data_IF_780767637405
#
_entry.id   IF_780767637405
#
_cell.length_a   1.000
_cell.length_b   1.000
_cell.length_c   1.000
_cell.angle_alpha   90.00
_cell.angle_beta   90.00
_cell.angle_gamma   90.00
#
_symmetry.space_group_name_H-M   'P 1'
#
loop_
_entity.id
_entity.type
_entity.pdbx_description
1 polymer ?
#
# COMPACT_ATOMS: atom_id res chain seq x y z
N UNK A 1 17.42 -8.69 32.69
CA UNK A 1 17.80 -9.19 31.07
C UNK A 1 16.69 -10.63 30.55
N UNK A 2 15.48 -10.08 30.09
CA UNK A 2 15.05 -11.06 29.17
C UNK A 2 14.71 -10.93 27.78
N UNK A 3 15.25 -11.40 26.64
CA UNK A 3 15.01 -10.38 25.17
C UNK A 3 13.61 -10.29 24.93
N UNK A 4 12.81 -9.32 24.84
CA UNK A 4 12.09 -8.82 24.06
C UNK A 4 12.16 -9.43 22.71
N UNK A 5 11.20 -10.23 22.39
CA UNK A 5 11.19 -10.92 21.02
C UNK A 5 10.48 -10.49 20.42
N UNK A 6 10.90 -9.57 19.61
CA UNK A 6 9.48 -8.80 18.79
C UNK A 6 10.03 -9.86 17.46
N UNK A 7 8.58 -10.35 17.21
CA UNK A 7 8.64 -11.47 15.96
C UNK A 7 8.81 -10.45 14.90
N UNK A 8 10.23 -10.68 13.97
CA UNK A 8 9.98 -9.97 13.06
C UNK A 8 9.78 -10.92 11.98
N UNK A 9 8.62 -10.33 11.83
CA UNK A 9 7.79 -10.94 10.44
C UNK A 9 8.25 -10.32 9.23
N UNK A 10 9.86 -10.14 8.85
CA UNK A 10 10.62 -9.82 8.02
C UNK A 10 9.84 -10.42 6.64
N UNK A 11 9.02 -10.17 6.09
CA UNK A 11 8.37 -11.09 5.48
C UNK A 11 7.03 -10.68 4.83
N UNK A 12 6.25 -8.94 4.87
CA UNK A 12 5.25 -8.24 4.36
C UNK A 12 5.65 -8.01 2.90
N UNK A 13 5.79 -8.96 2.12
CA UNK A 13 5.59 -8.43 0.72
C UNK A 13 4.40 -8.12 0.17
N UNK A 14 4.54 -6.64 -0.10
CA UNK A 14 3.12 -6.01 -0.84
C UNK A 14 2.29 -6.76 -1.55
N UNK A 15 1.46 -7.90 -1.13
CA UNK A 15 0.48 -7.99 -1.98
C UNK A 15 0.11 -7.57 -4.16
N UNK A 16 0.71 -7.53 -4.52
CA UNK A 16 1.49 -7.18 -5.72
C UNK A 16 -0.14 -7.57 -6.78
N UNK A 17 -1.40 -7.51 -6.10
CA UNK A 17 -2.61 -8.23 -6.99
C UNK A 17 -2.21 -8.06 -8.32
N UNK A 18 -2.16 -8.97 -9.07
CA UNK A 18 -2.01 -8.69 -10.84
C UNK A 18 -3.13 -10.05 -11.65
N UNK A 19 -3.62 -9.53 -13.00
CA UNK A 19 -3.96 -10.74 -13.70
C UNK A 19 -5.27 -11.67 -13.43
N UNK A 20 -6.40 -11.30 -13.98
CA UNK A 20 -7.47 -11.22 -15.13
C UNK A 20 -8.56 -10.96 -14.59
N UNK A 21 -9.95 -10.40 -14.80
CA UNK A 21 -10.68 -10.83 -16.15
C UNK A 21 -11.06 -9.26 -16.54
N UNK A 22 -12.73 -9.46 -16.87
CA UNK A 22 -13.40 -8.43 -17.32
C UNK A 22 -14.89 -7.90 -16.37
N UNK A 23 -14.73 -6.88 -16.57
CA UNK A 23 -16.33 -6.12 -16.08
C UNK A 23 -17.02 -5.34 -17.58
N UNK A 24 -17.87 -5.63 -17.92
CA UNK A 24 -18.40 -4.88 -19.15
C UNK A 24 -18.43 -3.12 -19.06
N UNK A 25 -18.62 -2.60 -20.20
CA UNK A 25 -18.86 -0.99 -19.85
C UNK A 25 -20.10 -0.62 -19.43
N UNK A 26 -20.32 -0.29 -18.10
CA UNK A 26 -22.04 0.66 -18.54
C UNK A 26 -21.50 2.02 -19.36
N UNK A 27 -22.96 2.44 -20.10
CA UNK A 27 -23.05 3.42 -20.83
C UNK A 27 -22.84 4.45 -20.39
N UNK A 28 -22.82 5.38 -20.44
CA UNK A 28 -23.28 7.02 -19.65
C UNK A 28 -21.81 7.68 -18.79
N UNK A 29 -20.74 7.24 -19.26
CA UNK A 29 -19.62 8.05 -18.64
C UNK A 29 -19.51 9.14 -19.20
N UNK A 30 -19.96 10.25 -18.75
CA UNK A 30 -19.81 11.58 -19.27
C UNK A 30 -18.40 12.26 -19.32
N UNK A 31 -17.82 13.22 -19.50
CA UNK A 31 -16.65 13.50 -19.66
C UNK A 31 -16.08 14.49 -18.51
N UNK A 32 -15.39 13.77 -17.35
CA UNK A 32 -14.74 14.70 -16.26
C UNK A 32 -14.15 15.69 -16.20
N UNK A 33 -14.83 16.76 -15.95
CA UNK A 33 -14.67 18.43 -16.43
C UNK A 33 -13.38 19.31 -16.31
N UNK A 34 -13.22 19.84 -16.94
CA UNK A 34 -11.63 20.50 -16.77
C UNK A 34 -11.49 20.77 -15.32
N UNK A 35 -10.76 20.12 -15.14
CA UNK A 35 -9.52 20.42 -13.67
C UNK A 35 -9.47 21.90 -13.27
N UNK A 36 -9.23 22.54 -11.98
CA UNK A 36 -8.50 23.56 -11.18
C UNK A 36 -7.09 23.06 -11.39
N UNK A 37 -6.46 23.88 -12.12
CA UNK A 37 -4.85 23.62 -11.91
C UNK A 37 -4.34 24.38 -10.90
N UNK A 38 -3.87 23.50 -9.72
CA UNK A 38 -3.71 24.00 -8.58
C UNK A 38 -3.36 22.63 -7.37
N UNK A 39 -3.61 21.63 -8.11
CA UNK A 39 -3.92 19.82 -6.84
C UNK A 39 -2.44 20.09 -6.92
N UNK A 40 -1.82 19.24 -5.74
CA UNK A 40 -0.49 19.14 -5.36
C UNK A 40 -0.28 17.87 -6.37
N UNK A 41 1.14 17.30 -6.99
CA UNK A 41 1.57 15.94 -7.18
C UNK A 41 2.73 15.32 -6.51
N UNK A 42 2.49 14.36 -6.56
CA UNK A 42 3.10 13.15 -5.80
C UNK A 42 3.80 12.00 -6.15
N UNK A 43 4.99 12.24 -5.70
CA UNK A 43 5.92 10.73 -6.61
C UNK A 43 5.45 9.35 -5.72
N UNK A 44 4.76 8.33 -6.25
CA UNK A 44 4.54 7.12 -5.58
C UNK A 44 5.25 6.01 -6.61
N UNK A 45 5.87 4.98 -5.53
CA UNK A 45 6.29 3.67 -6.30
C UNK A 45 6.30 1.98 -5.74
N UNK A 46 5.86 1.81 -6.90
CA UNK A 46 4.79 0.12 -6.81
C UNK A 46 5.69 -1.16 -7.57
N UNK A 47 5.97 -2.04 -6.79
CA UNK A 47 6.43 -3.20 -7.72
C UNK A 47 5.21 -3.96 -7.86
N UNK A 48 4.97 -4.01 -9.18
CA UNK A 48 4.07 -4.67 -10.28
C UNK A 48 4.59 -5.53 -11.34
N UNK A 49 3.74 -6.76 -11.68
CA UNK A 49 3.93 -6.88 -12.84
C UNK A 49 3.37 -6.27 -14.44
N UNK A 50 4.84 -5.38 -14.73
CA UNK A 50 4.10 -4.07 -15.77
C UNK A 50 3.11 -4.55 -16.92
N UNK A 51 3.34 -5.70 -17.61
CA UNK A 51 2.83 -6.30 -18.38
C UNK A 51 1.19 -6.75 -18.11
N UNK A 52 1.06 -6.49 -17.01
CA UNK A 52 -0.39 -6.54 -16.61
C UNK A 52 -1.26 -5.18 -16.81
N UNK A 53 -0.04 -4.11 -16.21
CA UNK A 53 -0.70 -2.92 -16.26
C UNK A 53 -0.73 -2.45 -18.17
N UNK A 54 0.34 -2.48 -18.41
CA UNK A 54 0.50 -2.29 -19.74
C UNK A 54 -0.59 -3.01 -20.80
N UNK A 55 -1.29 -4.03 -20.23
CA UNK A 55 -2.26 -4.75 -21.32
C UNK A 55 -4.01 -4.46 -21.11
N UNK A 56 -3.80 -3.90 -19.43
CA UNK A 56 -5.17 -2.87 -19.23
C UNK A 56 -5.21 -1.62 -19.90
N UNK A 57 -4.03 -1.09 -19.40
CA UNK A 57 -3.79 0.28 -20.26
C UNK A 57 -4.49 0.24 -21.85
N UNK A 58 -3.42 -0.80 -22.76
CA UNK A 58 -4.24 -1.03 -24.00
C UNK A 58 -5.50 -1.43 -23.96
N UNK A 59 -6.36 -1.95 -22.96
CA UNK A 59 -7.81 -2.40 -23.34
C UNK A 59 -8.96 -0.94 -23.00
N UNK A 60 -8.65 -0.41 -21.38
CA UNK A 60 -9.45 0.75 -21.24
C UNK A 60 -8.78 2.05 -20.59
N UNK A 61 -7.89 2.44 -21.20
CA UNK A 61 -7.26 3.60 -20.88
C UNK A 61 -6.66 3.64 -19.05
N UNK A 62 -7.05 2.09 -18.15
CA UNK A 62 -6.35 2.37 -16.91
C UNK A 62 -5.96 1.22 -16.25
N UNK A 63 -5.60 1.03 -15.60
CA UNK A 63 -5.47 -0.17 -14.24
C UNK A 63 -6.22 0.19 -12.59
N UNK A 64 -6.70 -1.05 -12.56
CA UNK A 64 -7.28 -0.82 -11.23
C UNK A 64 -7.45 -2.53 -10.54
N UNK A 65 -6.31 -2.54 -9.37
CA UNK A 65 -7.12 -3.89 -8.78
C UNK A 65 -8.58 -4.60 -8.53
N UNK A 66 -8.35 -5.39 -8.44
CA UNK A 66 -9.85 -6.66 -8.02
C UNK A 66 -9.59 -7.37 -6.97
N UNK A 67 -10.15 -7.02 -6.02
CA UNK A 67 -10.03 -7.74 -4.64
C UNK A 67 -10.60 -9.36 -4.27
N UNK A 68 -11.49 -9.69 -5.34
CA UNK A 68 -11.42 -11.14 -5.96
C UNK A 68 -10.16 -11.42 -6.55
N UNK A 69 -9.42 -11.16 -7.03
CA UNK A 69 -7.95 -11.41 -7.15
C UNK A 69 -6.79 -11.63 -6.21
N UNK A 70 -6.95 -10.53 -5.78
CA UNK A 70 -6.07 -10.02 -4.40
C UNK A 70 -6.30 -11.05 -3.04
N UNK A 71 -7.39 -12.01 -3.41
CA UNK A 71 -7.64 -13.11 -2.55
C UNK A 71 -7.47 -14.40 -3.37
N UNK A 72 -7.46 -14.32 -4.56
CA UNK A 72 -7.29 -15.74 -5.04
C UNK A 72 -5.94 -15.71 -5.52
N UNK A 73 -4.92 -14.62 -4.98
CA UNK A 73 -3.71 -14.82 -5.28
C UNK A 73 -2.99 -15.11 -3.90
N UNK A 74 -3.59 -14.80 -2.71
CA UNK A 74 -3.01 -14.70 -1.42
C UNK A 74 -3.48 -16.68 -0.86
N UNK A 75 -4.43 -17.24 -1.66
CA UNK A 75 -4.77 -18.36 -1.18
C UNK A 75 -3.63 -19.34 -2.21
N UNK A 76 -3.34 -18.82 -3.33
CA UNK A 76 -2.19 -19.48 -4.28
C UNK A 76 -1.39 -19.15 -3.55
N UNK A 77 -0.22 -18.37 -3.15
CA UNK A 77 0.30 -18.12 -2.39
C UNK A 77 0.54 -18.97 -0.87
N UNK A 78 -0.66 -18.57 0.27
CA UNK A 78 -1.19 -19.37 1.08
C UNK A 78 -1.01 -21.17 0.64
N UNK A 79 -0.85 -21.57 -0.78
CA UNK A 79 -0.39 -22.88 -1.02
C UNK A 79 0.51 -23.91 -1.02
N UNK A 80 0.93 -22.63 -1.88
CA UNK A 80 2.34 -23.02 -2.61
C UNK A 80 3.36 -23.03 -1.16
N UNK A 81 3.15 -22.08 0.08
CA UNK A 81 4.27 -21.80 0.76
C UNK A 81 3.26 -22.85 2.40
N UNK A 82 2.45 -23.63 1.83
CA UNK A 82 1.70 -24.58 2.79
C UNK A 82 0.84 -24.45 4.27
N UNK A 83 0.67 -23.22 4.19
CA UNK A 83 0.16 -22.76 5.11
C UNK A 83 -1.34 -22.87 5.77
N UNK A 84 -1.65 -23.49 6.85
CA UNK A 84 -2.63 -24.61 7.30
C UNK A 84 -3.91 -23.15 8.04
N UNK A 85 -3.94 -22.08 7.78
CA UNK A 85 -4.67 -20.66 8.25
C UNK A 85 -4.54 -19.83 6.56
N UNK A 86 -5.35 -19.40 5.70
CA UNK A 86 -5.28 -18.66 4.74
C UNK A 86 -5.08 -17.12 5.15
N UNK A 87 -4.16 -16.45 4.76
CA UNK A 87 -3.58 -15.27 5.44
C UNK A 87 -4.32 -14.27 4.76
N UNK A 88 -5.31 -14.47 4.11
CA UNK A 88 -6.31 -13.57 3.78
C UNK A 88 -7.64 -13.48 4.40
N UNK A 89 -7.36 -13.79 5.73
CA UNK A 89 -8.23 -14.23 6.90
C UNK A 89 -7.80 -13.06 7.91
N UNK A 90 -6.51 -12.33 7.48
CA UNK A 90 -5.82 -11.59 8.45
C UNK A 90 -5.60 -10.33 7.24
N UNK A 91 -5.70 -10.51 5.84
CA UNK A 91 -5.34 -9.12 5.22
C UNK A 91 -6.67 -8.45 4.87
N UNK A 92 -7.91 -9.69 4.99
CA UNK A 92 -9.16 -8.94 4.54
C UNK A 92 -10.06 -7.69 5.27
N UNK A 93 -9.79 -8.68 6.44
CA UNK A 93 -10.27 -7.34 7.53
C UNK A 93 -9.39 -5.84 7.31
N UNK A 94 -8.27 -6.06 7.37
CA UNK A 94 -7.13 -4.50 7.28
C UNK A 94 -7.82 -3.89 5.75
N UNK A 95 -7.85 -4.58 5.00
CA UNK A 95 -8.14 -4.23 3.03
C UNK A 95 -9.58 -3.59 3.00
N UNK A 96 -10.64 -4.34 4.03
CA UNK A 96 -12.06 -3.90 4.24
C UNK A 96 -12.03 -2.45 4.97
N UNK A 97 -11.33 -2.21 6.15
CA UNK A 97 -11.29 -1.27 6.92
C UNK A 97 -10.06 0.40 5.55
N UNK A 98 -9.06 -0.38 5.27
CA UNK A 98 -8.60 0.80 4.24
C UNK A 98 -9.67 1.51 2.69
N UNK A 99 -10.17 0.48 2.26
CA UNK A 99 -11.57 0.80 1.46
C UNK A 99 -12.03 1.98 2.28
N UNK A 100 -13.19 1.55 3.44
CA UNK A 100 -13.34 2.33 3.99
C UNK A 100 -12.99 3.86 4.31
N UNK A 101 -11.58 3.97 5.15
CA UNK A 101 -11.33 5.29 4.66
C UNK A 101 -10.82 6.05 3.53
N UNK A 102 -10.55 5.40 2.60
CA UNK A 102 -10.84 5.77 1.20
C UNK A 102 -11.71 6.41 0.85
N UNK A 103 -12.82 5.96 1.39
CA UNK A 103 -14.17 6.05 0.71
C UNK A 103 -14.51 7.57 1.32
N UNK A 104 -13.98 7.39 2.79
CA UNK A 104 -14.69 8.45 3.57
C UNK A 104 -13.69 9.74 3.39
N UNK A 105 -12.14 9.54 2.95
CA UNK A 105 -11.62 10.71 2.34
C UNK A 105 -11.51 10.93 1.17
N UNK A 106 -13.34 10.58 0.75
CA UNK A 106 -13.72 11.25 -0.28
C UNK A 106 -12.97 10.85 -1.69
N UNK A 107 -12.40 9.54 -1.80
CA UNK A 107 -11.35 8.75 -2.88
C UNK A 107 -13.19 7.95 -3.21
N UNK A 108 -13.64 8.64 -4.47
CA UNK A 108 -14.64 7.49 -5.24
C UNK A 108 -14.27 6.43 -5.84
N UNK A 109 -14.10 5.00 -5.00
CA UNK A 109 -14.19 3.65 -5.34
C UNK A 109 -15.02 3.59 -7.04
N UNK A 110 -14.02 3.13 -7.94
CA UNK A 110 -14.85 3.01 -9.38
C UNK A 110 -15.46 1.51 -9.94
N UNK A 111 -15.45 0.99 -8.90
CA UNK A 111 -16.51 -0.04 -8.88
C UNK A 111 -16.15 -0.92 -7.92
N UNK A 112 -17.52 -1.80 -7.38
CA UNK A 112 -17.51 -2.34 -6.34
C UNK A 112 -16.83 -3.92 -5.63
N UNK A 113 -16.05 -4.41 -6.94
CA UNK A 113 -15.15 -5.27 -6.96
C UNK A 113 -13.51 -4.35 -6.89
N UNK A 114 -13.43 -3.25 -6.96
CA UNK A 114 -12.19 -2.75 -6.93
C UNK A 114 -11.35 -3.10 -5.25
N UNK A 115 -9.96 -3.26 -5.39
CA UNK A 115 -9.26 -3.31 -4.53
C UNK A 115 -8.10 -1.95 -4.31
N UNK A 116 -7.57 -1.48 -3.53
CA UNK A 116 -6.95 -0.32 -3.44
C UNK A 116 -5.44 -1.00 -4.01
N UNK A 117 -4.49 0.20 -4.91
CA UNK A 117 -3.71 -0.03 -5.58
C UNK A 117 -2.65 0.39 -4.55
N UNK A 118 -1.67 -0.35 -4.14
CA UNK A 118 -0.85 -0.15 -3.11
C UNK A 118 0.69 0.29 -3.29
N UNK A 119 1.23 1.24 -3.22
CA UNK A 119 2.39 2.04 -3.16
C UNK A 119 3.52 2.34 -2.38
N UNK A 120 4.56 3.41 -2.26
CA UNK A 120 5.41 3.71 -1.51
C UNK A 120 5.41 4.77 -1.65
N UNK A 121 4.88 5.99 -0.42
CA UNK A 121 4.84 7.61 -0.88
C UNK A 121 6.59 7.77 -0.22
N UNK A 122 6.59 7.29 0.88
CA UNK A 122 8.28 7.55 1.32
C UNK A 122 8.59 6.03 1.37
N UNK A 123 9.63 5.47 0.73
CA UNK A 123 10.35 4.75 1.26
C UNK A 123 11.94 5.10 2.51
N UNK A 124 12.29 4.30 3.32
CA UNK A 124 13.85 4.87 3.79
C UNK A 124 14.51 3.51 4.51
N UNK A 125 15.69 3.56 2.84
CA UNK A 125 16.21 2.50 3.47
C UNK A 125 17.63 3.16 4.51
N UNK A 126 18.15 2.07 5.12
CA UNK A 126 19.19 2.33 6.00
C UNK A 126 20.29 2.19 5.65
N UNK A 127 20.60 1.53 4.53
CA UNK A 127 21.78 1.48 3.91
C UNK A 127 22.13 2.15 2.33
N UNK A 128 21.28 2.96 1.89
CA UNK A 128 21.11 3.03 1.07
C UNK A 128 20.90 5.11 1.15
N UNK A 129 21.90 5.60 2.12
CA UNK A 129 22.36 7.21 2.48
C UNK A 129 21.82 8.29 1.73
N UNK A 130 20.33 8.55 1.96
CA UNK A 130 19.93 9.59 1.22
C UNK A 130 18.85 9.40 -0.05
N UNK A 131 18.07 8.03 -0.48
CA UNK A 131 17.74 7.85 -1.02
C UNK A 131 16.25 7.41 -0.42
N UNK A 132 14.81 8.21 -0.90
CA UNK A 132 14.01 8.27 -0.69
C UNK A 132 12.81 7.36 -1.23
N UNK A 133 13.38 6.61 -2.54
CA UNK A 133 13.42 5.47 -3.71
C UNK A 133 13.23 4.61 -3.25
N UNK A 134 12.34 3.39 -3.63
CA UNK A 134 12.59 2.07 -3.39
C UNK A 134 13.62 1.40 -5.06
N UNK A 135 14.35 0.30 -4.56
CA UNK A 135 15.36 -0.01 -5.65
C UNK A 135 14.89 -1.54 -5.77
N UNK A 136 14.96 -2.10 -6.93
CA UNK A 136 15.26 -3.61 -7.23
C UNK A 136 16.64 -4.26 -6.49
N UNK A 137 17.45 -3.53 -6.41
CA UNK A 137 18.52 -3.90 -5.66
C UNK A 137 18.80 -4.12 -4.11
N UNK A 138 17.38 -3.54 -3.27
CA UNK A 138 17.25 -4.03 -1.98
C UNK A 138 17.05 -5.43 -1.46
N UNK A 139 18.25 -5.92 -0.91
CA UNK A 139 18.32 -7.82 -0.98
C UNK A 139 17.00 -8.16 -0.02
N UNK A 140 16.53 -7.06 0.92
CA UNK A 140 15.26 -7.70 1.48
C UNK A 140 13.91 -7.40 0.55
N UNK A 141 14.27 -7.51 -1.08
CA UNK A 141 13.20 -8.17 -1.82
C UNK A 141 13.62 -8.93 -2.99
N UNK A 142 14.95 -9.77 -3.11
CA UNK A 142 15.40 -10.54 -3.70
C UNK A 142 14.28 -11.37 -4.51
N UNK A 143 14.08 -12.35 -3.25
CA UNK A 143 13.04 -13.73 -3.70
C UNK A 143 11.70 -12.91 -3.58
N UNK A 144 10.95 -11.84 -3.11
CA UNK A 144 9.70 -10.98 -2.81
C UNK A 144 9.09 -10.26 -3.98
N UNK A 145 9.96 -9.93 -4.73
CA UNK A 145 9.39 -9.55 -5.72
C UNK A 145 10.46 -9.53 -7.05
N UNK A 146 11.04 -11.18 -7.09
CA UNK A 146 11.59 -11.56 -8.22
C UNK A 146 9.94 -11.49 -9.09
N UNK A 147 10.87 -10.84 -10.44
CA UNK A 147 9.87 -10.93 -11.85
C UNK A 147 8.63 -9.92 -11.66
N UNK A 148 8.52 -9.09 -10.43
CA UNK A 148 8.17 -7.81 -10.27
C UNK A 148 9.18 -6.37 -11.39
N UNK A 149 8.81 -5.50 -11.78
CA UNK A 149 8.85 -4.48 -12.29
C UNK A 149 8.34 -3.01 -11.23
N UNK A 150 9.10 -2.16 -10.69
CA UNK A 150 8.93 -1.16 -10.02
C UNK A 150 8.79 0.06 -10.81
N UNK A 151 7.62 0.36 -10.82
CA UNK A 151 6.62 1.53 -11.30
C UNK A 151 7.45 2.66 -10.69
N UNK A 152 7.68 3.48 -11.32
CA UNK A 152 7.67 4.99 -10.91
C UNK A 152 5.84 5.63 -11.50
N UNK A 153 5.33 6.24 -10.08
CA UNK A 153 4.47 7.12 -10.47
C UNK A 153 3.94 8.89 -10.29
N UNK A 154 3.69 9.60 -10.87
CA UNK A 154 3.48 10.95 -10.69
C UNK A 154 2.01 11.40 -10.67
N UNK A 155 1.32 11.29 -9.53
CA UNK A 155 -0.29 11.12 -9.42
C UNK A 155 -0.66 12.76 -8.74
N UNK A 156 -1.87 13.11 -9.04
CA UNK A 156 -2.42 13.87 -7.89
C UNK A 156 -2.65 13.44 -6.22
N UNK A 157 -2.47 14.25 -5.47
CA UNK A 157 -2.77 14.32 -4.21
C UNK A 157 -3.83 13.73 -3.64
N UNK A 158 -4.85 14.71 -4.39
CA UNK A 158 -6.43 14.20 -4.18
C UNK A 158 -7.10 12.76 -4.55
N UNK A 159 -5.83 11.90 -5.48
CA UNK A 159 -6.33 10.87 -5.72
C UNK A 159 -5.67 9.35 -4.59
N UNK A 160 -5.20 9.87 -3.35
CA UNK A 160 -4.30 8.90 -2.69
C UNK A 160 -4.45 9.46 -1.33
N UNK A 161 -4.51 7.90 -0.58
CA UNK A 161 -4.94 8.39 1.08
C UNK A 161 -3.48 7.58 1.29
N UNK A 162 -2.58 8.08 2.06
CA UNK A 162 -1.05 7.98 2.85
C UNK A 162 -1.57 7.80 4.26
N UNK A 163 -0.66 6.44 4.22
CA UNK A 163 -0.11 6.16 5.82
C UNK A 163 0.71 5.27 6.26
N UNK A 164 1.02 5.77 7.78
CA UNK A 164 2.28 4.57 8.25
C UNK A 164 2.34 3.77 8.23
N UNK A 165 3.02 2.90 7.61
CA UNK A 165 3.59 1.85 7.29
C UNK A 165 3.81 0.25 8.87
N UNK A 166 4.23 1.21 9.62
CA UNK A 166 4.79 0.40 10.54
C UNK A 166 3.55 0.28 11.74
N UNK A 167 2.46 1.20 11.51
CA UNK A 167 1.10 1.84 12.49
C UNK A 167 0.65 1.14 11.85
N UNK A 168 0.47 0.63 10.23
CA UNK A 168 -0.82 -0.35 9.64
C UNK A 168 -0.89 -1.64 10.18
N UNK A 169 0.46 -2.00 10.66
CA UNK A 169 0.55 -3.64 11.56
C UNK A 169 -0.71 -3.79 12.68
N UNK A 170 -0.82 -2.47 12.98
CA UNK A 170 -1.94 -2.40 14.24
C UNK A 170 -3.46 -3.12 13.71
N UNK A 171 -3.64 -2.77 12.83
CA UNK A 171 -5.17 -2.77 11.48
C UNK A 171 -4.62 -3.45 10.85
N UNK A 172 -3.79 -4.78 10.67
CA UNK A 172 -3.49 -5.64 10.09
C UNK A 172 -3.71 -7.04 11.31
N UNK A 173 -3.46 -6.96 12.52
CA UNK A 173 -3.09 -7.47 13.55
C UNK A 173 -4.51 -7.46 14.81
N UNK A 174 -5.45 -6.63 14.22
CA UNK A 174 -6.55 -5.94 15.47
C UNK A 174 -6.29 -5.57 16.46
N UNK A 175 -5.06 -4.57 16.72
CA UNK A 175 -4.12 -4.51 17.72
C UNK A 175 -4.70 -2.80 17.89
N UNK A 176 -4.41 -2.36 19.47
CA UNK A 176 -4.58 -1.22 19.96
C UNK A 176 -3.56 -0.20 18.87
N UNK A 177 -3.75 0.83 19.08
CA UNK A 177 -2.62 1.73 17.73
C UNK A 177 -2.25 3.47 18.40
N UNK A 178 -0.91 3.00 19.36
CA UNK A 178 -0.38 4.54 20.23
C UNK A 178 -0.88 5.70 19.42
N UNK A 179 -0.92 6.67 20.05
CA UNK A 179 -0.84 8.35 19.45
C UNK A 179 0.53 8.62 19.11
N UNK A 180 0.90 8.71 17.91
CA UNK A 180 2.10 9.47 17.22
C UNK A 180 2.89 10.22 17.85
N UNK A 181 2.28 10.82 18.65
CA UNK A 181 2.82 11.33 19.61
C UNK A 181 4.03 11.15 20.39
N UNK A 182 3.22 9.97 21.11
CA UNK A 182 4.06 8.73 22.05
C UNK A 182 5.37 7.81 21.42
N UNK A 183 4.76 7.84 19.95
CA UNK A 183 6.20 7.27 19.06
C UNK A 183 7.04 8.20 18.82
N UNK A 184 7.18 10.06 18.35
CA UNK A 184 8.06 10.43 18.14
C UNK A 184 8.67 11.13 19.54
N UNK A 185 8.11 11.30 20.42
CA UNK A 185 8.87 11.53 21.92
C UNK A 185 9.80 10.36 22.60
N UNK A 186 9.48 9.13 21.84
CA UNK A 186 10.67 8.19 21.88
C UNK A 186 10.50 7.20 23.13
N UNK A 187 9.60 7.66 24.04
CA UNK A 187 9.23 6.63 25.47
C UNK A 187 8.16 6.18 25.29
N UNK A 188 8.89 4.90 25.20
CA UNK A 188 8.61 2.99 25.23
C UNK A 188 7.68 2.77 26.70
N UNK A 189 8.32 3.58 27.82
CA UNK A 189 7.59 3.03 29.25
C UNK A 189 6.18 3.50 28.88
N UNK A 190 5.98 4.74 28.02
CA UNK A 190 4.94 5.61 28.23
C UNK A 190 3.62 4.54 26.91
N UNK A 191 4.69 4.20 26.15
CA UNK A 191 3.57 3.64 24.90
C UNK A 191 3.44 1.71 24.96
N UNK A 192 4.38 1.35 26.17
CA UNK A 192 4.15 0.17 26.49
C UNK A 192 3.08 -0.02 27.42
N UNK A 193 3.07 1.07 28.46
CA UNK A 193 1.73 1.32 29.51
C UNK A 193 0.49 1.71 28.43
N UNK A 194 0.64 2.45 27.63
CA UNK A 194 0.01 2.92 26.70
C UNK A 194 -1.18 1.59 26.20
N UNK A 195 -0.40 1.21 25.42
CA UNK A 195 -1.24 -0.59 25.06
C UNK A 195 -1.62 -1.86 25.91
N UNK A 196 -0.51 -1.70 27.30
CA UNK A 196 -1.41 -2.22 28.04
C UNK A 196 -2.36 -1.84 28.29
N UNK A 197 -3.21 -0.74 28.92
CA UNK A 197 -4.12 0.24 28.91
C UNK A 197 -5.35 -0.08 28.27
N UNK A 198 -5.04 -0.38 27.04
CA UNK A 198 -5.72 0.25 25.55
C UNK A 198 -5.89 -1.74 24.76
N UNK A 199 -5.28 -2.54 25.47
CA UNK A 199 -4.91 -4.20 25.14
C UNK A 199 -6.92 -4.64 24.80
N UNK A 200 -7.30 -4.60 25.95
CA UNK A 200 -8.97 -5.12 25.80
C UNK A 200 -9.95 -3.83 25.01
N UNK A 201 -9.14 -3.07 24.74
CA UNK A 201 -10.07 -2.17 23.73
C UNK A 201 -10.99 -2.90 22.88
N UNK A 202 -12.29 -2.00 22.96
CA UNK A 202 -13.45 -2.79 21.63
C UNK A 202 -12.65 -2.60 20.48
N UNK A 203 -13.22 -3.68 19.30
CA UNK A 203 -13.13 -3.28 17.49
C UNK A 203 -13.39 -1.90 17.42
N UNK A 204 -14.16 -0.98 18.14
CA UNK A 204 -14.55 0.20 17.39
C UNK A 204 -13.86 1.26 18.04
N UNK A 205 -13.41 1.09 19.06
CA UNK A 205 -12.33 1.85 19.63
C UNK A 205 -10.90 1.82 19.33
N UNK A 206 -10.20 0.52 18.53
CA UNK A 206 -9.43 0.30 17.35
C UNK A 206 -9.61 1.03 16.96
N UNK A 207 -10.42 0.84 15.69
CA UNK A 207 -10.62 1.35 14.74
C UNK A 207 -10.73 3.04 14.85
N UNK A 208 -10.54 3.65 15.74
CA UNK A 208 -10.83 4.87 16.10
C UNK A 208 -9.49 5.51 15.97
N UNK A 209 -8.88 4.65 17.02
CA UNK A 209 -7.17 4.53 17.27
C UNK A 209 -6.58 4.21 15.85
N UNK A 210 -6.97 3.71 14.92
CA UNK A 210 -6.28 3.35 13.79
C UNK A 210 -6.52 4.74 12.76
N UNK A 211 -7.74 5.23 12.52
CA UNK A 211 -8.26 6.40 11.87
C UNK A 211 -6.93 7.61 12.23
N UNK A 212 -7.26 7.79 13.54
CA UNK A 212 -6.38 8.94 14.12
C UNK A 212 -5.19 8.94 14.12
N UNK A 213 -4.34 7.85 14.03
CA UNK A 213 -3.04 7.68 13.85
C UNK A 213 -2.35 6.93 12.51
N UNK A 214 -3.02 6.21 12.12
CA UNK A 214 -2.26 5.38 10.77
C UNK A 214 -2.52 6.49 9.56
N UNK A 215 -3.25 7.16 9.85
CA UNK A 215 -3.66 7.88 8.59
C UNK A 215 -2.51 9.22 8.64
N UNK A 216 -1.85 9.61 7.39
CA UNK A 216 -0.63 10.61 7.36
C UNK A 216 -1.20 11.40 6.51
N UNK A 217 -1.37 12.74 6.60
CA UNK A 217 -1.62 14.01 5.72
C UNK A 217 -0.75 14.04 5.19
N UNK A 218 -0.90 14.15 3.46
CA UNK A 218 -0.23 14.22 2.48
C UNK A 218 0.90 15.92 2.65
N UNK A 219 0.23 16.87 3.20
CA UNK A 219 1.31 17.85 3.42
C UNK A 219 2.35 17.46 4.88
N UNK A 220 2.09 16.69 5.93
CA UNK A 220 2.76 16.21 6.76
C UNK A 220 3.16 14.85 6.88
N UNK A 221 4.15 14.58 5.77
CA UNK A 221 4.40 13.01 6.19
C UNK A 221 5.70 13.32 7.02
N UNK A 222 5.72 12.42 7.91
CA UNK A 222 6.89 12.18 9.10
C UNK A 222 7.78 11.89 8.29
N UNK A 223 9.39 11.44 8.83
CA UNK A 223 10.27 11.09 8.40
C UNK A 223 10.54 9.51 8.85
N UNK A 224 9.11 8.87 8.29
CA UNK A 224 9.06 6.91 8.36
C UNK A 224 8.64 6.74 7.47
N UNK A 225 8.54 5.33 7.30
CA UNK A 225 7.87 4.85 5.89
C UNK A 225 6.10 4.71 5.83
N UNK A 226 6.30 5.55 4.18
CA UNK A 226 4.54 5.83 4.28
C UNK A 226 4.05 5.04 3.00
N UNK A 227 3.35 4.64 3.01
CA UNK A 227 2.30 3.67 2.01
C UNK A 227 1.60 4.59 1.71
N UNK A 228 1.17 4.20 0.54
CA UNK A 228 0.04 5.15 -0.23
C UNK A 228 -1.31 3.93 -0.84
N UNK A 229 -2.51 4.93 -0.89
CA UNK A 229 -3.32 3.98 -1.45
C UNK A 229 -4.29 4.67 -2.34
N UNK A 230 -4.45 4.16 -3.76
CA UNK A 230 -5.14 4.97 -4.70
C UNK A 230 -6.07 3.65 -5.10
N UNK A 231 -7.37 3.90 -5.59
CA UNK A 231 -7.97 3.33 -6.82
C UNK A 231 -7.18 2.83 -8.42
N UNK A 232 -6.92 4.07 -8.93
CA UNK A 232 -6.54 3.53 -10.22
C UNK A 232 -5.82 4.58 -10.59
N UNK A 233 -4.92 4.05 -11.66
CA UNK A 233 -3.92 4.67 -12.37
C UNK A 233 -4.16 4.73 -14.28
N UNK A 234 -3.01 5.24 -14.46
CA UNK A 234 -3.39 5.73 -15.92
C UNK A 234 -1.93 5.99 -16.72
N UNK A 235 -1.80 5.60 -18.16
CA UNK A 235 -0.85 5.79 -18.87
C UNK A 235 -0.01 7.23 -18.25
N UNK A 236 -0.77 8.41 -18.06
CA UNK A 236 -0.24 9.86 -18.09
C UNK A 236 0.11 9.90 -16.06
N UNK A 237 0.25 8.59 -15.65
CA UNK A 237 0.68 8.56 -14.17
C UNK A 237 2.30 8.16 -14.08
N UNK A 238 2.24 7.06 -15.20
CA UNK A 238 3.49 6.40 -15.15
C UNK A 238 4.80 7.26 -15.39
N UNK A 239 5.87 7.79 -15.25
CA UNK A 239 6.83 8.23 -15.57
C UNK A 239 7.88 7.17 -15.93
N UNK A 240 8.53 6.53 -15.58
CA UNK A 240 9.44 5.06 -15.70
C UNK A 240 9.34 4.03 -15.52
N UNK A 241 9.65 2.60 -15.58
CA UNK A 241 9.46 1.34 -14.96
C UNK A 241 11.00 1.02 -14.99
N UNK A 242 11.23 0.45 -13.87
CA UNK A 242 12.88 -0.06 -13.59
C UNK A 242 12.63 -1.54 -13.51
N UNK A 243 13.46 -2.31 -14.36
CA UNK A 243 13.25 -3.82 -14.15
C UNK A 243 14.61 -4.12 -13.86
N UNK A 244 14.88 -5.11 -13.03
CA UNK A 244 16.24 -6.24 -12.80
C UNK A 244 16.43 -7.18 -14.02
N UNK A 245 17.14 -6.90 -14.61
CA UNK A 245 17.79 -8.28 -15.77
C UNK A 245 19.18 -8.87 -16.04
N UNK A 246 19.11 -9.75 -16.04
CA UNK A 246 21.23 -9.93 -15.81
C UNK A 246 22.04 -9.45 -14.72
N UNK A 247 21.20 -9.16 -13.71
CA UNK A 247 21.93 -8.04 -12.74
C UNK A 247 22.33 -6.74 -13.19
N UNK A 248 21.30 -6.19 -14.26
CA UNK A 248 21.87 -4.70 -14.15
C UNK A 248 20.30 -4.20 -14.53
N UNK A 249 20.00 -2.87 -13.68
CA UNK A 249 18.59 -2.31 -13.65
C UNK A 249 18.57 -2.10 -15.26
N UNK A 250 17.53 -1.96 -15.94
CA UNK A 250 16.91 -1.01 -16.97
C UNK A 250 16.22 -0.23 -16.18
N UNK A 251 15.52 1.17 -17.01
CA UNK A 251 14.83 1.77 -16.91
C UNK A 251 14.48 2.59 -17.94
N UNK A 252 13.08 2.29 -18.45
CA UNK A 252 12.29 2.48 -19.72
C UNK A 252 11.46 4.10 -19.21
N UNK A 253 11.62 5.06 -19.92
CA UNK A 253 11.03 6.23 -19.39
C UNK A 253 9.61 6.23 -20.78
N UNK A 254 8.58 6.37 -20.05
CA UNK A 254 7.29 6.26 -21.03
C UNK A 254 7.14 7.84 -21.96
#
# INVERSE_FOLDING_TARGET
>A
MGRNGYARHDGMGMISGNTLAVPQPLEGAEPMGAGIDGDAMIDLYSFQHWDTIRRAFGRRGAYTPSLAKSREEAYREDADAGFETPSWNVYGPAYRWMMKEMTEAGLRRPYAGASPFWAWARWLDPDMQGSNDPSCLYEGFEDMYRGFQLLHLRVKTSRVLCTSFDQYHCVLNNMPCGPIALLADHDGDSLDRWLDDHWEDSDEQKRRQWHDNVIVPADRMPDDWIQACLWTITPADVLDITELVDDKLTITTL
#
